data_IF_390581740253
#
_entry.id   IF_390581740253
#
_cell.length_a   1.000
_cell.length_b   1.000
_cell.length_c   1.000
_cell.angle_alpha   90.00
_cell.angle_beta   90.00
_cell.angle_gamma   90.00
#
_symmetry.space_group_name_H-M   'P 1'
#
loop_
_entity.id
_entity.type
_entity.pdbx_description
1 polymer ?
#
# COMPACT_ATOMS: atom_id res chain seq x y z
N UNK A 1 -30.48 -41.62 -12.96
CA UNK A 1 -30.26 -40.70 -13.51
C UNK A 1 -30.25 -39.86 -13.28
N UNK A 2 -29.07 -39.12 -12.29
CA UNK A 2 -27.67 -38.46 -12.98
C UNK A 2 -27.73 -37.90 -13.97
N UNK A 3 -27.67 -36.39 -13.35
CA UNK A 3 -27.18 -35.39 -14.59
C UNK A 3 -26.41 -33.92 -13.02
N UNK A 4 -25.50 -34.49 -12.86
CA UNK A 4 -24.30 -33.60 -12.94
C UNK A 4 -24.30 -31.85 -12.86
N UNK A 5 -23.95 -31.43 -11.76
CA UNK A 5 -23.12 -30.30 -11.50
C UNK A 5 -22.85 -29.76 -12.79
N UNK A 6 -23.12 -28.47 -13.02
CA UNK A 6 -22.33 -27.34 -13.01
C UNK A 6 -21.99 -26.51 -12.71
N UNK A 7 -20.89 -26.80 -11.88
CA UNK A 7 -19.74 -25.94 -11.64
C UNK A 7 -19.51 -24.84 -12.09
N UNK A 8 -20.21 -23.68 -12.25
CA UNK A 8 -19.93 -22.60 -12.87
C UNK A 8 -18.38 -22.28 -12.67
N UNK A 9 -17.41 -22.56 -13.18
CA UNK A 9 -16.26 -22.33 -12.37
C UNK A 9 -15.69 -20.82 -13.13
N UNK A 10 -16.16 -20.02 -11.93
CA UNK A 10 -15.32 -18.86 -11.46
C UNK A 10 -14.20 -18.54 -11.74
N UNK A 11 -13.02 -18.43 -13.21
CA UNK A 11 -11.58 -18.26 -13.09
C UNK A 11 -11.07 -17.26 -12.53
N UNK A 12 -11.09 -17.02 -10.86
CA UNK A 12 -10.65 -15.64 -10.84
C UNK A 12 -9.22 -16.00 -11.23
N UNK A 13 -8.54 -15.02 -12.55
CA UNK A 13 -7.48 -14.77 -12.80
C UNK A 13 -7.08 -14.06 -11.72
N UNK A 14 -6.40 -14.57 -10.77
CA UNK A 14 -5.72 -13.45 -9.79
C UNK A 14 -4.04 -13.36 -10.74
N UNK A 15 -4.13 -12.04 -11.81
CA UNK A 15 -2.61 -11.95 -12.01
C UNK A 15 -2.40 -10.71 -11.31
N UNK A 16 -1.49 -11.03 -9.84
CA UNK A 16 -1.14 -10.20 -9.00
C UNK A 16 -0.02 -9.47 -9.24
N UNK A 17 0.98 -9.71 -10.25
CA UNK A 17 2.09 -9.02 -10.11
C UNK A 17 3.43 -9.98 -11.35
N UNK A 18 2.77 -10.00 -12.85
CA UNK A 18 3.40 -10.56 -13.76
C UNK A 18 3.92 -9.57 -14.81
N UNK A 19 3.50 -8.18 -15.31
CA UNK A 19 3.65 -7.59 -15.99
C UNK A 19 4.92 -6.19 -15.62
N UNK A 20 5.06 -5.05 -16.68
CA UNK A 20 5.76 -4.11 -16.18
C UNK A 20 5.19 -3.46 -14.83
N UNK A 21 6.49 -3.19 -14.15
CA UNK A 21 6.02 -2.36 -12.70
C UNK A 21 6.27 -1.17 -12.19
N UNK A 22 5.64 -0.20 -12.10
CA UNK A 22 5.70 0.99 -10.99
C UNK A 22 6.02 1.26 -9.40
N UNK A 23 6.66 1.92 -9.07
CA UNK A 23 6.80 2.25 -7.50
C UNK A 23 6.72 3.66 -7.43
N UNK A 24 6.06 3.48 -6.15
CA UNK A 24 5.19 4.28 -5.34
C UNK A 24 5.23 4.64 -3.92
N UNK A 25 5.13 5.65 -3.39
CA UNK A 25 5.64 5.89 -1.83
C UNK A 25 4.87 6.52 -1.37
N UNK A 26 4.30 6.47 -0.07
CA UNK A 26 3.21 7.37 0.83
C UNK A 26 4.58 8.31 1.88
N UNK A 27 4.89 8.97 1.97
CA UNK A 27 5.78 9.75 3.51
C UNK A 27 4.74 9.71 4.59
N UNK A 28 4.73 9.08 5.61
CA UNK A 28 4.57 9.07 6.64
C UNK A 28 5.18 9.96 7.46
N UNK A 29 3.66 10.67 7.84
CA UNK A 29 3.48 11.94 8.51
C UNK A 29 3.81 11.73 10.36
N UNK A 30 4.26 12.86 10.91
CA UNK A 30 4.67 12.31 12.50
C UNK A 30 3.45 12.13 13.13
N UNK A 31 2.39 12.56 12.86
CA UNK A 31 0.90 13.17 13.15
C UNK A 31 -0.14 12.97 12.17
N UNK A 32 -1.28 11.88 12.31
CA UNK A 32 -2.53 11.80 11.73
C UNK A 32 -2.71 11.21 10.03
N UNK A 33 -1.63 10.26 10.51
CA UNK A 33 -1.35 9.29 9.05
C UNK A 33 -2.84 8.37 9.47
N UNK A 34 -3.05 7.82 8.04
CA UNK A 34 -4.11 7.33 7.67
C UNK A 34 -4.52 5.82 8.76
N UNK A 35 -3.60 5.02 8.61
CA UNK A 35 -3.47 3.90 9.47
C UNK A 35 -3.53 4.06 10.65
N UNK A 36 -3.38 5.26 11.34
CA UNK A 36 -3.00 5.52 13.30
C UNK A 36 -1.38 5.94 13.34
N UNK A 37 -1.11 5.82 14.55
CA UNK A 37 -0.15 6.65 15.55
C UNK A 37 0.76 5.07 15.62
N UNK A 38 1.75 4.65 14.86
CA UNK A 38 2.57 3.53 15.16
C UNK A 38 4.06 4.27 15.34
N UNK A 39 3.95 3.96 16.80
CA UNK A 39 5.08 4.34 17.52
C UNK A 39 6.46 3.03 17.23
N UNK A 40 6.07 2.11 16.88
CA UNK A 40 7.29 0.79 17.05
C UNK A 40 7.64 -0.01 16.07
N UNK A 41 8.68 0.64 15.26
CA UNK A 41 9.27 -0.52 14.22
C UNK A 41 8.70 -0.26 13.10
N UNK A 42 9.63 -0.83 12.05
CA UNK A 42 9.36 -0.85 10.52
C UNK A 42 7.93 -1.99 10.02
N UNK A 43 7.95 -3.20 11.06
CA UNK A 43 7.21 -4.12 10.80
C UNK A 43 5.52 -3.93 11.61
N UNK A 44 5.18 -3.03 12.69
CA UNK A 44 4.00 -2.91 12.79
C UNK A 44 3.75 -1.80 12.43
N UNK A 45 4.66 -0.90 11.60
CA UNK A 45 4.31 0.03 10.96
C UNK A 45 3.62 -0.56 9.51
N UNK A 46 4.37 -1.40 8.67
CA UNK A 46 3.83 -2.25 7.77
C UNK A 46 2.77 -2.95 7.84
N UNK A 47 2.60 -3.49 9.23
CA UNK A 47 0.64 -4.44 9.10
C UNK A 47 -0.42 -2.96 9.56
N UNK A 48 0.19 -2.27 9.90
CA UNK A 48 -0.75 -0.94 10.34
C UNK A 48 -1.14 -0.53 8.60
N UNK A 49 -0.43 -0.47 7.69
CA UNK A 49 -0.21 -0.05 6.47
C UNK A 49 -1.12 -0.55 5.06
N UNK A 50 -0.73 -2.27 5.15
CA UNK A 50 -1.23 -2.92 4.78
C UNK A 50 -2.84 -3.28 5.06
N UNK A 51 -3.16 -3.31 6.64
CA UNK A 51 -4.84 -3.38 6.92
C UNK A 51 -5.49 -2.13 6.77
N UNK A 52 -4.53 -0.71 6.81
CA UNK A 52 -5.94 0.35 5.96
C UNK A 52 -5.20 0.46 4.47
N UNK A 53 -4.95 -0.13 3.60
CA UNK A 53 -4.96 -0.59 2.04
C UNK A 53 -6.02 -1.59 2.13
N UNK A 54 -5.98 -2.20 2.43
CA UNK A 54 -6.87 -3.65 2.50
C UNK A 54 -8.39 -3.33 2.84
N UNK A 55 -8.41 -2.07 3.91
CA UNK A 55 -9.73 -1.74 3.84
C UNK A 55 -10.80 -0.62 2.60
N UNK A 56 -9.04 -0.11 2.14
CA UNK A 56 -9.62 0.24 0.91
C UNK A 56 -10.49 -0.51 -0.64
N UNK A 57 -11.12 0.13 -1.23
CA UNK A 57 -11.54 -0.75 -2.13
C UNK A 57 -10.38 0.10 -3.65
N UNK A 58 -9.12 -0.89 -3.06
CA UNK A 58 -8.50 -0.35 -3.93
C UNK A 58 -7.52 -1.85 -4.59
N UNK A 59 -7.42 -1.66 -6.59
CA UNK A 59 -6.65 -2.89 -6.72
C UNK A 59 -5.40 -3.47 -5.97
N UNK A 60 -5.34 -5.11 -6.51
CA UNK A 60 -4.24 -5.60 -5.76
C UNK A 60 -2.58 -4.86 -5.91
N UNK A 61 -1.86 -4.66 -5.26
CA UNK A 61 -0.40 -4.58 -5.30
C UNK A 61 0.64 -5.82 -5.15
N UNK A 62 1.63 -5.90 -5.73
CA UNK A 62 2.70 -6.85 -5.78
C UNK A 62 3.69 -6.88 -4.58
N UNK A 63 3.82 -5.66 -3.92
CA UNK A 63 4.82 -5.77 -2.74
C UNK A 63 4.94 -4.34 -1.92
N UNK A 64 4.71 -4.45 -0.68
CA UNK A 64 5.17 -3.43 -0.02
C UNK A 64 5.73 -3.23 1.09
N UNK A 65 7.07 -2.32 1.07
CA UNK A 65 7.97 -2.34 2.31
C UNK A 65 7.29 -1.00 2.60
N UNK A 66 8.54 -0.88 4.06
CA UNK A 66 9.74 0.41 4.33
C UNK A 66 10.10 0.58 4.03
N UNK A 67 10.22 1.79 3.63
CA UNK A 67 11.76 2.56 3.44
C UNK A 67 11.99 3.52 4.25
N UNK A 68 13.40 4.46 4.28
CA UNK A 68 13.69 5.29 5.12
C UNK A 68 14.71 6.18 4.31
N UNK A 69 13.91 7.35 4.32
CA UNK A 69 14.70 8.46 3.07
C UNK A 69 15.26 9.68 4.28
N UNK A 70 16.18 10.10 4.68
CA UNK A 70 16.60 11.24 4.75
C UNK A 70 16.31 12.84 4.58
N UNK A 71 16.15 12.75 3.16
CA UNK A 71 15.75 14.02 2.48
C UNK A 71 14.19 14.43 2.90
N UNK A 72 13.15 13.23 3.20
CA UNK A 72 12.13 13.33 3.71
C UNK A 72 12.31 13.14 5.10
N UNK A 73 13.09 13.47 6.06
CA UNK A 73 12.94 13.30 7.53
C UNK A 73 13.42 14.74 7.99
N UNK A 74 12.31 14.98 8.76
CA UNK A 74 12.20 16.48 9.40
C UNK A 74 11.85 16.62 10.99
N UNK A 75 13.41 17.06 11.32
CA UNK A 75 13.68 17.62 12.68
C UNK A 75 12.20 18.29 13.21
N UNK A 76 10.93 18.31 13.05
CA UNK A 76 10.00 19.08 13.61
C UNK A 76 8.95 17.77 14.23
N UNK A 77 7.95 18.59 15.45
CA UNK A 77 7.49 17.94 16.35
C UNK A 77 5.48 18.52 15.62
N UNK A 78 5.79 19.24 14.60
CA UNK A 78 4.13 19.42 14.24
C UNK A 78 3.59 18.17 13.49
N UNK A 79 2.61 18.07 13.61
CA UNK A 79 1.98 16.82 13.16
C UNK A 79 2.20 16.73 11.03
N UNK A 80 2.02 17.95 10.54
CA UNK A 80 2.84 18.13 9.09
C UNK A 80 4.01 17.80 9.08
N UNK A 81 4.96 17.60 9.67
CA UNK A 81 6.32 17.53 9.89
C UNK A 81 5.97 15.57 9.67
N UNK A 82 7.09 15.35 8.56
CA UNK A 82 7.64 13.95 8.38
C UNK A 82 8.61 13.06 8.99
N UNK A 83 8.20 12.01 8.84
CA UNK A 83 9.33 11.09 10.23
C UNK A 83 10.74 10.53 9.14
N UNK A 84 10.58 10.53 7.94
CA UNK A 84 11.70 10.47 7.03
C UNK A 84 11.35 8.41 6.38
N UNK A 85 10.06 8.03 7.01
CA UNK A 85 9.67 6.64 6.60
C UNK A 85 8.86 7.09 5.63
N UNK A 86 9.30 5.82 4.61
CA UNK A 86 8.02 5.76 3.12
C UNK A 86 7.83 4.68 3.21
N UNK A 87 6.59 4.64 3.13
CA UNK A 87 5.49 3.41 2.74
C UNK A 87 5.79 2.87 1.07
N UNK A 88 6.29 2.23 0.80
CA UNK A 88 6.51 1.87 -0.65
C UNK A 88 5.80 0.49 -1.30
N UNK A 89 5.14 1.16 -2.39
CA UNK A 89 4.75 0.06 -3.23
C UNK A 89 5.16 -0.30 -4.55
N UNK A 90 5.13 -1.84 -4.50
CA UNK A 90 5.21 -1.98 -6.52
C UNK A 90 4.25 -2.68 -6.84
N UNK A 91 3.56 -2.21 -7.77
CA UNK A 91 2.11 -2.43 -8.44
C UNK A 91 2.37 -2.12 -10.40
N UNK A 92 1.10 -2.98 -10.68
CA UNK A 92 0.79 -2.89 -12.23
C UNK A 92 0.54 -1.22 -12.69
N UNK A 93 1.45 -0.48 -13.60
CA UNK A 93 1.06 0.94 -14.00
C UNK A 93 -0.50 1.47 -14.25
N UNK A 94 -1.34 0.05 -14.16
CA UNK A 94 -2.47 0.58 -14.63
C UNK A 94 -3.41 0.99 -13.16
N UNK A 95 -3.00 0.52 -12.10
CA UNK A 95 -3.39 0.53 -10.51
C UNK A 95 -2.65 1.75 -10.01
N UNK A 96 -1.88 2.34 -10.68
CA UNK A 96 -1.37 3.36 -9.92
C UNK A 96 -1.99 4.67 -9.30
N UNK A 97 -3.19 5.15 -10.74
CA UNK A 97 -3.38 6.27 -10.15
C UNK A 97 -4.78 5.96 -8.68
N UNK A 98 -5.26 4.59 -8.49
CA UNK A 98 -5.77 4.32 -7.38
C UNK A 98 -5.52 4.89 -6.72
N UNK A 99 -4.20 4.55 -6.24
CA UNK A 99 -3.24 5.11 -4.90
C UNK A 99 -2.66 6.15 -5.06
N UNK A 100 -2.63 6.79 -6.03
CA UNK A 100 -2.07 8.52 -5.81
C UNK A 100 -3.24 9.31 -5.61
N UNK A 101 -5.04 8.98 -5.74
CA UNK A 101 -5.77 9.21 -5.18
C UNK A 101 -5.75 9.35 -3.77
N UNK A 102 -5.14 8.75 -3.04
CA UNK A 102 -4.97 8.35 -1.76
C UNK A 102 -3.89 8.95 -1.32
N UNK A 103 -3.12 9.25 -2.03
CA UNK A 103 -2.00 10.57 -1.35
C UNK A 103 -0.32 9.99 -1.17
N UNK A 104 -0.09 9.02 -1.82
CA UNK A 104 0.70 8.13 -2.73
C UNK A 104 1.53 8.96 -3.50
N UNK A 105 2.92 8.73 -4.24
CA UNK A 105 3.56 9.93 -4.74
C UNK A 105 4.55 9.04 -5.59
N UNK A 106 4.90 9.64 -6.38
CA UNK A 106 6.53 9.40 -7.47
C UNK A 106 7.39 9.39 -6.84
#
# INVERSE_FOLDING_TARGET
MRFFIFSLLVVCLSFTCNEEKTYIFYTEPKCGAPWGQVDTGDAALMEAAEAWIDSMDLPDYCYLEIQFDEEFAQLCEACNCTTGRLIALELGPEHKEAYLDIGFQE
#
